data_IF_532003362073
#
_entry.id   IF_532003362073
#
_cell.length_a   1.000
_cell.length_b   1.000
_cell.length_c   1.000
_cell.angle_alpha   90.00
_cell.angle_beta   90.00
_cell.angle_gamma   90.00
#
_symmetry.space_group_name_H-M   'P 1'
#
loop_
_entity.id
_entity.type
_entity.pdbx_description
1 polymer ?
#
# COMPACT_ATOMS: atom_id res chain seq x y z
N UNK A 1 0.45 13.86 -16.45
CA UNK A 1 -0.10 14.21 -15.45
C UNK A 1 -0.31 15.90 -15.06
N UNK A 2 0.10 16.77 -14.72
CA UNK A 2 0.14 18.20 -15.19
C UNK A 2 -1.00 18.34 -16.70
N UNK A 3 -0.38 17.81 -17.72
CA UNK A 3 -0.70 18.08 -19.08
C UNK A 3 -2.55 17.43 -18.96
N UNK A 4 -3.13 16.41 -18.02
CA UNK A 4 -4.12 15.96 -17.78
C UNK A 4 -5.42 16.67 -16.87
N UNK A 5 -4.48 17.46 -16.03
CA UNK A 5 -5.09 18.42 -14.79
C UNK A 5 -5.39 17.92 -13.45
N UNK A 6 -4.34 16.67 -13.53
CA UNK A 6 -4.05 16.04 -11.90
C UNK A 6 -3.51 17.02 -10.87
N UNK A 7 -3.92 16.81 -9.67
CA UNK A 7 -3.55 17.99 -8.67
C UNK A 7 -1.87 17.37 -8.05
N UNK A 8 -1.35 17.97 -7.77
CA UNK A 8 -0.42 18.07 -7.10
C UNK A 8 0.28 17.25 -5.57
N UNK A 9 0.73 16.49 -5.14
CA UNK A 9 0.53 16.61 -3.44
C UNK A 9 0.82 16.77 -2.81
N UNK A 10 1.15 18.60 -2.70
CA UNK A 10 1.87 19.24 -2.18
C UNK A 10 3.19 19.60 -1.53
N UNK A 11 3.49 18.23 -2.12
CA UNK A 11 5.53 18.32 -1.89
C UNK A 11 5.61 18.79 -3.38
N UNK A 12 7.12 19.09 -2.95
CA UNK A 12 8.00 19.68 -3.86
C UNK A 12 9.58 18.68 -4.13
N UNK A 13 9.97 18.56 -5.17
CA UNK A 13 11.10 17.72 -5.20
C UNK A 13 12.05 18.80 -4.92
N UNK A 14 13.50 18.26 -5.54
CA UNK A 14 14.82 19.02 -5.19
C UNK A 14 15.05 20.09 -6.20
N UNK A 15 14.30 20.38 -6.81
CA UNK A 15 14.39 21.66 -7.92
C UNK A 15 12.88 22.91 -7.66
N UNK A 16 12.47 22.70 -6.62
CA UNK A 16 11.21 23.02 -6.29
C UNK A 16 10.00 22.84 -6.90
N UNK A 17 9.87 22.45 -8.18
CA UNK A 17 8.99 21.77 -9.05
C UNK A 17 7.49 20.74 -8.17
N UNK A 18 6.30 20.87 -8.55
CA UNK A 18 5.39 19.86 -7.93
C UNK A 18 5.35 18.57 -8.40
N UNK A 19 5.61 17.91 -7.30
CA UNK A 19 5.58 16.37 -7.35
C UNK A 19 3.81 15.59 -7.81
N UNK A 20 3.87 15.41 -8.52
CA UNK A 20 3.13 13.97 -8.98
C UNK A 20 2.80 12.61 -8.72
N UNK A 21 1.97 12.45 -8.49
CA UNK A 21 2.16 10.66 -7.89
C UNK A 21 1.05 9.48 -8.75
N UNK A 22 1.16 8.95 -8.80
CA UNK A 22 0.35 7.33 -9.16
C UNK A 22 -0.24 7.26 -7.92
N UNK A 23 -1.74 6.36 -8.30
CA UNK A 23 -2.64 6.07 -9.03
C UNK A 23 -3.26 7.50 -8.86
N UNK A 24 -3.95 8.10 -10.38
CA UNK A 24 -4.86 9.05 -10.98
C UNK A 24 -6.08 8.43 -11.63
N UNK A 25 -7.45 8.39 -11.03
CA UNK A 25 -8.16 8.02 -11.99
C UNK A 25 -8.63 8.84 -12.60
N UNK A 26 -9.21 8.85 -14.01
CA UNK A 26 -10.11 9.69 -14.87
C UNK A 26 -11.32 9.25 -15.09
N UNK A 27 -12.41 9.64 -14.84
CA UNK A 27 -13.69 9.11 -14.73
C UNK A 27 -14.20 9.50 -16.06
N UNK A 28 -14.33 9.04 -17.38
CA UNK A 28 -15.29 9.41 -18.57
C UNK A 28 -16.49 10.26 -18.55
N UNK A 29 -17.39 9.52 -17.31
CA UNK A 29 -18.90 9.92 -16.83
C UNK A 29 -19.61 10.91 -16.35
N UNK A 30 -18.25 11.32 -15.98
CA UNK A 30 -18.42 12.43 -14.63
C UNK A 30 -17.52 13.76 -15.12
N UNK A 31 -16.49 13.15 -15.89
CA UNK A 31 -15.09 13.85 -16.72
C UNK A 31 -14.67 14.48 -15.64
N UNK A 32 -14.21 14.07 -14.15
CA UNK A 32 -13.44 14.64 -12.82
C UNK A 32 -11.75 13.48 -13.08
N UNK A 33 -11.28 14.03 -12.89
CA UNK A 33 -9.28 13.80 -12.75
C UNK A 33 -9.30 13.54 -11.07
N UNK A 34 -9.04 12.93 -10.40
CA UNK A 34 -8.93 12.14 -9.19
C UNK A 34 -7.63 11.99 -8.68
N UNK A 35 -6.94 12.59 -8.11
CA UNK A 35 -5.13 11.98 -7.94
C UNK A 35 -5.51 11.74 -5.97
N UNK A 36 -4.54 10.80 -5.64
CA UNK A 36 -4.12 10.33 -4.23
C UNK A 36 -5.39 9.05 -4.13
N UNK A 37 -5.04 7.80 -3.67
CA UNK A 37 -5.56 6.59 -3.33
C UNK A 37 -6.64 6.86 -2.62
N UNK A 38 -6.99 7.51 -1.55
CA UNK A 38 -8.12 7.71 -0.30
C UNK A 38 -9.20 8.68 -1.11
N UNK A 39 -8.04 9.17 -2.18
CA UNK A 39 -9.48 10.53 -2.53
C UNK A 39 -10.29 9.83 -3.48
N UNK A 40 -9.10 8.82 -4.26
CA UNK A 40 -10.31 8.01 -5.75
C UNK A 40 -11.16 7.08 -4.48
N UNK A 41 -10.57 6.73 -3.98
CA UNK A 41 -11.68 5.57 -3.18
C UNK A 41 -12.73 5.94 -2.70
N UNK A 42 -12.76 7.46 -2.30
CA UNK A 42 -13.96 8.25 -1.16
C UNK A 42 -15.33 8.57 -2.53
N UNK A 43 -13.97 9.00 -3.81
CA UNK A 43 -14.81 9.19 -4.98
C UNK A 43 -15.60 8.48 -5.71
N UNK A 44 -15.17 6.86 -5.56
CA UNK A 44 -15.55 6.07 -6.56
C UNK A 44 -16.75 5.53 -5.29
N UNK A 45 -17.05 5.30 -4.20
CA UNK A 45 -18.11 4.95 -3.44
C UNK A 45 -19.11 6.65 -3.68
N UNK A 46 -18.61 7.29 -3.49
CA UNK A 46 -19.81 8.56 -3.93
C UNK A 46 -20.26 8.03 -4.41
N UNK A 47 -19.53 8.17 -6.27
CA UNK A 47 -20.29 8.03 -7.59
C UNK A 47 -20.76 6.68 -8.13
N UNK A 48 -20.45 5.88 -7.45
CA UNK A 48 -20.77 4.06 -7.68
C UNK A 48 -20.92 3.18 -6.46
N UNK A 49 -21.97 3.49 -5.68
CA UNK A 49 -22.08 3.14 -4.36
C UNK A 49 -22.38 0.98 -4.21
N UNK A 50 -22.02 0.84 -5.06
CA UNK A 50 -22.69 -0.58 -5.31
C UNK A 50 -21.98 -1.69 -4.41
N UNK A 51 -20.80 -1.13 -3.84
CA UNK A 51 -19.70 -2.28 -3.51
C UNK A 51 -19.18 -1.15 -2.22
N UNK A 52 -19.40 -0.49 -1.42
CA UNK A 52 -18.94 0.11 0.01
C UNK A 52 -17.82 -0.72 0.26
N UNK A 53 -16.61 0.57 0.55
CA UNK A 53 -15.47 -0.21 1.06
C UNK A 53 -15.11 0.80 2.40
N UNK A 54 -16.22 2.45 2.62
CA UNK A 54 -15.85 2.45 4.01
C UNK A 54 -17.70 2.35 4.71
N UNK A 55 -17.84 1.45 5.52
CA UNK A 55 -18.59 0.70 6.10
C UNK A 55 -18.66 1.94 7.31
N UNK A 56 -20.35 2.07 7.59
CA UNK A 56 -20.68 2.49 9.08
C UNK A 56 -20.02 4.03 9.23
N UNK A 57 -19.75 5.02 7.78
CA UNK A 57 -18.81 6.10 8.40
C UNK A 57 -17.75 5.83 8.49
N UNK A 58 -16.79 4.58 8.03
CA UNK A 58 -15.35 4.64 8.94
C UNK A 58 -14.36 5.09 8.61
N UNK A 59 -14.64 6.11 7.19
CA UNK A 59 -13.49 6.94 6.25
C UNK A 59 -12.54 7.72 7.36
N UNK A 60 -12.96 8.63 8.07
CA UNK A 60 -11.94 9.03 9.10
C UNK A 60 -11.49 8.45 9.66
N UNK A 61 -11.63 7.28 10.13
CA UNK A 61 -10.68 5.95 10.97
C UNK A 61 -9.78 5.16 9.70
N UNK A 62 -10.46 4.81 8.73
CA UNK A 62 -9.49 4.37 7.77
C UNK A 62 -8.32 5.06 7.53
N UNK A 63 -8.61 6.41 6.87
CA UNK A 63 -7.58 7.49 6.79
C UNK A 63 -6.41 7.45 8.11
N UNK A 64 -7.12 7.58 9.22
CA UNK A 64 -5.95 7.12 10.32
C UNK A 64 -5.01 5.84 9.88
N UNK A 65 -6.23 4.56 10.07
CA UNK A 65 -5.12 3.79 9.87
C UNK A 65 -4.56 3.84 8.73
N UNK A 66 -4.59 4.09 7.45
CA UNK A 66 -3.36 3.99 6.25
C UNK A 66 -2.36 4.86 6.76
N UNK A 67 -2.68 5.96 7.60
CA UNK A 67 -1.22 6.77 8.26
C UNK A 67 -0.45 6.15 9.17
N UNK A 68 -1.14 5.84 10.06
CA UNK A 68 -0.26 4.26 10.82
C UNK A 68 -0.17 3.59 10.65
N UNK A 69 -0.85 2.51 9.35
CA UNK A 69 -0.22 1.72 8.91
C UNK A 69 1.45 1.98 7.96
N UNK A 70 1.32 3.21 6.65
CA UNK A 70 2.80 3.70 6.68
C UNK A 70 3.92 4.19 7.75
N UNK A 71 3.09 4.40 8.71
CA UNK A 71 4.19 4.89 9.76
C UNK A 71 4.83 4.04 10.39
N UNK A 72 4.18 2.43 10.35
CA UNK A 72 4.49 1.35 11.17
C UNK A 72 5.68 0.50 9.64
N UNK A 73 5.46 0.88 8.76
CA UNK A 73 6.22 0.49 7.70
C UNK A 73 7.23 1.00 7.66
N UNK A 74 7.42 2.48 7.65
CA UNK A 74 8.76 3.13 7.35
C UNK A 74 10.04 2.33 8.46
N UNK A 75 10.61 2.06 9.41
CA UNK A 75 11.20 1.16 9.38
C UNK A 75 11.83 0.26 9.00
N UNK A 76 10.89 -0.26 8.25
CA UNK A 76 11.34 -1.89 7.51
C UNK A 76 11.15 -1.52 5.90
N UNK A 77 11.68 0.21 5.50
CA UNK A 77 11.35 0.07 3.96
C UNK A 77 12.21 0.08 3.35
N UNK A 78 13.95 0.06 3.92
CA UNK A 78 15.33 -0.61 3.13
C UNK A 78 15.21 -1.44 2.44
N UNK A 79 14.77 -2.77 2.53
CA UNK A 79 14.59 -3.90 2.07
C UNK A 79 14.06 -3.57 0.85
N UNK A 80 12.83 -3.79 1.08
CA UNK A 80 11.81 -3.88 0.14
C UNK A 80 12.21 -2.57 -1.11
N UNK A 81 12.87 -1.57 -0.47
CA UNK A 81 13.03 -0.11 -1.62
C UNK A 81 14.31 -1.29 -2.38
N UNK A 82 15.62 -1.90 -1.99
CA UNK A 82 16.16 -2.51 -2.34
C UNK A 82 15.75 -3.72 -3.42
N UNK A 83 14.69 -4.44 -3.10
CA UNK A 83 14.13 -5.36 -3.92
C UNK A 83 13.10 -4.51 -4.99
N UNK A 84 12.70 -3.60 -5.19
CA UNK A 84 12.14 -2.65 -6.01
C UNK A 84 12.65 -1.84 -6.92
N UNK A 85 14.31 -1.65 -6.34
CA UNK A 85 14.78 -1.13 -7.63
C UNK A 85 15.67 -2.17 -8.55
N UNK A 86 15.48 -3.28 -7.66
CA UNK A 86 16.16 -5.01 -8.70
C UNK A 86 15.28 -4.84 -9.84
N UNK A 87 13.94 -5.00 -9.42
CA UNK A 87 12.86 -5.38 -10.85
C UNK A 87 12.19 -4.31 -11.54
N UNK A 88 12.82 -2.70 -11.19
CA UNK A 88 12.39 -1.69 -12.16
C UNK A 88 13.23 -1.42 -13.79
N UNK A 89 12.79 -0.45 -14.29
CA UNK A 89 13.57 -0.48 -15.56
C UNK A 89 14.65 0.42 -15.27
N UNK A 90 15.85 0.21 -15.74
CA UNK A 90 17.40 1.30 -15.92
C UNK A 90 16.78 2.68 -15.78
N UNK A 91 16.10 3.27 -16.35
CA UNK A 91 15.25 4.33 -16.16
C UNK A 91 14.50 4.67 -14.81
N UNK A 92 13.54 3.80 -14.95
CA UNK A 92 12.67 3.96 -13.22
C UNK A 92 13.29 3.89 -11.96
N UNK A 93 14.11 2.69 -12.21
CA UNK A 93 14.97 2.55 -11.18
C UNK A 93 16.31 4.11 -10.52
N UNK A 94 16.99 3.93 -11.95
CA UNK A 94 17.18 5.35 -11.56
C UNK A 94 16.83 6.59 -10.86
N UNK A 95 15.44 6.98 -11.38
CA UNK A 95 14.62 8.16 -11.03
C UNK A 95 13.98 7.64 -9.43
N UNK A 96 13.71 5.94 -9.12
CA UNK A 96 13.17 5.68 -8.10
C UNK A 96 14.30 5.59 -6.69
N UNK A 97 15.67 5.25 -6.87
CA UNK A 97 16.66 5.65 -5.97
C UNK A 97 16.96 7.00 -5.77
N UNK A 98 16.91 7.99 -6.61
CA UNK A 98 17.56 8.81 -6.65
C UNK A 98 16.22 9.83 -6.18
N UNK A 99 15.01 9.55 -6.19
CA UNK A 99 13.79 9.95 -5.47
C UNK A 99 13.77 9.82 -3.87
N UNK A 100 14.10 8.44 -3.91
CA UNK A 100 13.83 8.11 -2.15
C UNK A 100 14.60 8.48 -1.52
N UNK A 101 16.31 8.20 -1.85
CA UNK A 101 17.06 8.56 -1.01
C UNK A 101 17.49 10.13 -0.06
N UNK A 102 16.51 10.86 -1.09
CA UNK A 102 16.36 12.48 -0.08
C UNK A 102 15.86 11.46 1.58
N UNK A 103 14.98 10.81 1.35
CA UNK A 103 14.30 10.66 2.75
C UNK A 103 14.83 9.42 3.33
N UNK A 104 15.16 8.31 2.74
CA UNK A 104 15.68 7.46 3.16
C UNK A 104 16.94 6.73 2.69
N UNK A 105 18.36 7.12 3.24
CA UNK A 105 19.67 7.71 2.72
C UNK A 105 19.98 6.26 2.67
N UNK A 106 20.84 5.95 1.28
CA UNK A 106 21.78 4.56 1.18
C UNK A 106 23.14 4.58 2.06
N UNK A 107 23.09 3.14 2.22
CA UNK A 107 22.66 2.18 1.14
C UNK A 107 21.71 1.00 1.75
N UNK A 108 20.24 1.15 0.49
CA UNK A 108 19.42 0.15 0.93
C UNK A 108 20.05 -1.60 0.09
N UNK A 109 19.78 -2.07 1.12
CA UNK A 109 20.35 -3.77 0.95
C UNK A 109 20.00 -4.30 1.52
N UNK A 110 19.75 -6.13 1.49
CA UNK A 110 19.08 -7.11 2.32
C UNK A 110 21.56 -7.79 2.06
N UNK A 111 21.43 -7.87 3.34
CA UNK A 111 22.66 -8.13 4.03
C UNK A 111 22.62 -9.22 4.67
N UNK A 112 21.06 -9.26 5.65
CA UNK A 112 21.03 -10.28 6.83
C UNK A 112 19.62 -10.63 7.10
N UNK A 113 19.23 -12.07 7.30
CA UNK A 113 17.91 -12.30 7.71
C UNK A 113 17.27 -11.42 8.43
N UNK A 114 18.26 -10.65 9.36
CA UNK A 114 17.45 -9.85 10.43
C UNK A 114 16.71 -8.67 9.54
N UNK A 115 17.15 -8.09 8.47
CA UNK A 115 16.73 -7.17 8.10
C UNK A 115 15.21 -6.92 7.53
N UNK A 116 14.22 -8.55 7.46
CA UNK A 116 13.08 -8.38 7.51
C UNK A 116 12.18 -7.98 9.14
N UNK A 117 12.94 -8.38 10.04
CA UNK A 117 12.70 -8.20 11.67
C UNK A 117 11.51 -6.90 11.71
N UNK A 118 12.10 -5.72 11.37
CA UNK A 118 10.67 -5.01 11.35
C UNK A 118 9.49 -4.50 10.47
N UNK A 119 10.00 -5.57 9.56
CA UNK A 119 8.29 -6.28 8.94
C UNK A 119 7.88 -6.65 9.45
N UNK A 120 8.39 -8.16 10.15
CA UNK A 120 7.77 -9.16 10.94
C UNK A 120 7.18 -8.30 12.33
N UNK A 121 8.05 -7.32 12.74
CA UNK A 121 7.01 -6.42 13.82
C UNK A 121 5.95 -6.12 13.71
N UNK A 122 5.92 -5.16 12.58
CA UNK A 122 4.64 -4.46 11.60
C UNK A 122 3.73 -5.36 11.60
N UNK A 123 3.80 -6.44 10.89
CA UNK A 123 2.99 -7.55 10.95
C UNK A 123 2.06 -8.01 11.95
N UNK A 124 3.03 -8.25 12.93
CA UNK A 124 2.27 -8.91 14.35
C UNK A 124 1.53 -7.55 14.72
N UNK A 125 1.91 -6.45 14.86
CA UNK A 125 0.76 -5.79 15.37
C UNK A 125 -0.05 -5.19 14.46
N UNK A 126 -0.59 -5.34 12.93
CA UNK A 126 -1.24 -5.10 12.21
C UNK A 126 -2.22 -6.97 12.44
N UNK A 127 -1.11 -8.06 12.77
CA UNK A 127 -2.67 -9.14 12.97
C UNK A 127 -3.20 -8.83 14.14
N UNK A 128 -2.83 -7.86 15.32
CA UNK A 128 -3.14 -7.73 16.14
C UNK A 128 -4.44 -6.59 16.50
N UNK A 129 -4.75 -5.95 14.83
CA UNK A 129 -5.74 -5.32 14.34
C UNK A 129 -7.08 -6.16 14.03
N UNK A 130 -7.12 -7.58 12.98
CA UNK A 130 -7.94 -8.13 12.83
C UNK A 130 -7.96 -9.40 14.02
N UNK A 131 -7.38 -9.50 15.08
CA UNK A 131 -7.87 -10.18 16.80
C UNK A 131 -8.64 -9.29 17.50
N UNK A 132 -8.55 -7.80 16.68
CA UNK A 132 -9.46 -6.87 17.83
C UNK A 132 -11.25 -7.14 17.40
N UNK A 133 -12.02 -7.42 16.58
CA UNK A 133 -13.06 -8.15 15.97
C UNK A 133 -12.97 -9.25 15.76
N UNK A 134 -14.38 -9.72 15.94
CA UNK A 134 -14.85 -10.92 15.20
C UNK A 134 -15.40 -10.68 14.17
N UNK A 135 -14.56 -11.72 13.17
CA UNK A 135 -15.06 -11.73 11.84
C UNK A 135 -13.36 -11.99 11.33
N UNK A 136 -13.53 -12.14 9.86
CA UNK A 136 -12.57 -11.73 8.44
C UNK A 136 -11.51 -10.87 8.47
N UNK A 137 -12.18 -9.77 8.47
CA UNK A 137 -11.40 -8.38 8.15
C UNK A 137 -11.60 -7.91 9.26
N UNK A 138 -10.26 -6.42 9.06
CA UNK A 138 -10.41 -5.10 10.57
C UNK A 138 -11.62 -5.17 11.05
N UNK A 139 -12.93 -4.68 9.94
CA UNK A 139 -14.22 -4.24 10.55
C UNK A 139 -15.03 -5.35 10.81
N UNK A 140 -15.09 -6.48 10.82
CA UNK A 140 -15.55 -7.74 11.55
C UNK A 140 -15.82 -8.58 10.52
N UNK A 141 -16.59 -8.56 9.93
CA UNK A 141 -17.55 -9.54 8.52
C UNK A 141 -17.42 -8.42 7.34
N UNK A 142 -17.11 -7.12 7.84
CA UNK A 142 -17.45 -6.10 6.39
C UNK A 142 -16.22 -6.18 5.86
N UNK A 143 -15.78 -6.19 4.67
CA UNK A 143 -14.59 -5.86 3.59
C UNK A 143 -14.66 -4.36 4.02
N UNK A 144 -13.70 -3.81 3.81
CA UNK A 144 -13.24 -2.47 3.61
C UNK A 144 -11.73 -1.64 3.61
N UNK A 145 -11.60 -0.42 2.83
CA UNK A 145 -10.38 0.40 2.18
C UNK A 145 -8.78 -0.20 3.25
N UNK A 146 -9.61 -0.54 4.84
CA UNK A 146 -8.83 -0.74 5.72
C UNK A 146 -7.74 -2.35 4.95
N UNK A 147 -8.29 -3.29 4.27
CA UNK A 147 -8.09 -4.32 4.06
C UNK A 147 -7.11 -4.22 3.26
N UNK A 148 -7.80 -3.54 2.41
CA UNK A 148 -7.15 -3.58 0.94
C UNK A 148 -6.17 -2.73 0.86
N UNK A 149 -5.69 -1.90 1.87
CA UNK A 149 -4.42 -1.19 2.06
C UNK A 149 -2.88 -2.28 2.81
N UNK A 150 -3.47 -3.49 3.79
CA UNK A 150 -2.53 -4.47 4.28
C UNK A 150 -2.49 -5.28 2.99
N UNK A 151 -3.91 -6.18 2.10
CA UNK A 151 -3.44 -6.69 0.86
C UNK A 151 -2.51 -6.10 -0.09
N UNK A 152 -2.84 -4.75 -0.65
CA UNK A 152 -1.83 -3.91 -1.57
C UNK A 152 -0.34 -4.14 -1.34
N UNK A 153 0.03 -4.10 -0.05
CA UNK A 153 1.38 -3.79 0.16
C UNK A 153 1.91 -5.35 -0.04
N UNK A 154 1.62 -6.43 0.61
CA UNK A 154 1.27 -7.91 0.75
C UNK A 154 1.41 -8.20 -0.91
N UNK A 155 0.73 -7.86 -1.81
CA UNK A 155 0.43 -7.54 -3.22
C UNK A 155 2.42 -7.38 -3.76
N UNK A 156 2.44 -5.80 -3.40
CA UNK A 156 3.47 -5.27 -3.78
C UNK A 156 4.91 -6.33 -2.76
N UNK A 157 4.70 -6.57 -1.88
CA UNK A 157 6.13 -7.26 -1.19
C UNK A 157 6.05 -9.29 -2.07
N UNK A 158 5.16 -9.72 -2.41
CA UNK A 158 4.99 -10.53 -3.14
C UNK A 158 5.63 -10.40 -4.82
N UNK A 159 5.27 -9.25 -5.05
CA UNK A 159 6.33 -8.68 -6.14
C UNK A 159 7.59 -8.21 -6.32
N UNK A 160 8.23 -7.97 -5.99
CA UNK A 160 9.48 -7.27 -5.17
C UNK A 160 10.13 -8.52 -4.78
N UNK A 161 10.17 -9.42 -3.56
CA UNK A 161 11.13 -9.68 -2.78
C UNK A 161 11.24 -11.20 -3.54
N UNK A 162 12.52 -11.96 -3.25
CA UNK A 162 12.53 -13.19 -3.67
C UNK A 162 11.88 -14.71 -3.35
N UNK A 163 11.94 -15.25 -3.50
CA UNK A 163 10.74 -16.69 -3.16
C UNK A 163 11.15 -17.13 -2.07
N UNK A 164 12.21 -17.29 -1.22
CA UNK A 164 12.34 -17.40 -0.26
C UNK A 164 12.20 -16.40 0.87
N UNK A 165 12.26 -15.12 0.35
CA UNK A 165 12.11 -13.88 1.11
C UNK A 165 10.31 -13.66 1.31
N UNK A 166 9.47 -14.13 -0.05
CA UNK A 166 8.18 -14.26 0.54
C UNK A 166 7.77 -15.81 1.11
N UNK A 167 8.19 -16.76 1.02
CA UNK A 167 8.09 -17.87 1.59
C UNK A 167 8.08 -17.51 3.25
N UNK A 168 9.62 -16.84 3.98
CA UNK A 168 9.09 -16.11 5.06
C UNK A 168 8.51 -15.04 4.91
N UNK A 169 7.79 -13.90 4.94
CA UNK A 169 6.83 -13.28 4.89
C UNK A 169 5.67 -13.97 5.11
N UNK A 170 5.04 -14.82 4.37
CA UNK A 170 3.90 -15.43 3.78
C UNK A 170 3.83 -16.64 5.16
N UNK A 171 4.98 -16.97 6.00
CA UNK A 171 4.84 -17.74 6.88
C UNK A 171 4.24 -17.46 7.90
N UNK A 172 4.55 -16.06 8.38
CA UNK A 172 4.46 -15.06 9.64
C UNK A 172 2.92 -15.46 9.77
N UNK A 173 3.09 -15.30 10.91
CA UNK A 173 1.36 -14.69 11.76
C UNK A 173 0.62 -16.58 11.03
N UNK A 174 0.77 -17.23 11.76
CA UNK A 174 0.55 -18.86 11.19
C UNK A 174 -0.29 -19.04 9.60
N UNK A 175 0.36 -18.36 8.70
CA UNK A 175 -0.59 -18.11 6.89
C UNK A 175 -1.24 -16.61 7.11
N UNK A 176 -1.46 -16.17 7.96
CA UNK A 176 -2.92 -15.81 7.95
C UNK A 176 -2.65 -14.48 6.26
N UNK A 177 -1.35 -14.45 6.32
CA UNK A 177 -0.98 -13.35 5.11
C UNK A 177 -1.59 -14.02 3.73
N UNK A 178 -1.37 -15.16 3.67
CA UNK A 178 -1.74 -16.28 2.47
C UNK A 178 -3.26 -15.79 2.53
N UNK A 179 -3.80 -16.30 2.96
CA UNK A 179 -5.11 -16.53 3.92
C UNK A 179 -6.15 -15.15 3.49
N UNK A 180 -5.51 -13.85 3.98
CA UNK A 180 -6.02 -12.45 3.09
C UNK A 180 -5.86 -12.29 2.20
N UNK A 181 -5.19 -12.93 1.03
CA UNK A 181 -4.37 -12.29 -0.11
C UNK A 181 -5.95 -13.20 -0.65
N UNK A 182 -6.52 -14.65 -0.35
CA UNK A 182 -7.18 -15.33 -1.14
C UNK A 182 -8.54 -14.83 -0.67
N UNK A 183 -8.71 -14.28 0.11
CA UNK A 183 -10.19 -13.60 0.81
C UNK A 183 -10.39 -12.55 -0.04
N UNK A 184 -9.03 -11.55 0.03
CA UNK A 184 -9.56 -10.17 -1.24
C UNK A 184 -9.58 -10.27 -2.23
N UNK A 185 -8.78 -11.83 -2.93
CA UNK A 185 -8.83 -11.72 -4.08
C UNK A 185 -10.46 -12.69 -4.58
N UNK A 186 -10.89 -13.45 -3.68
CA UNK A 186 -12.81 -13.75 -3.66
C UNK A 186 -13.39 -12.66 -3.64
N UNK A 187 -13.27 -11.54 -2.74
CA UNK A 187 -14.37 -10.73 -2.07
C UNK A 187 -13.75 -9.59 -3.28
N UNK A 188 -12.94 -9.07 -4.47
CA UNK A 188 -12.59 -8.30 -5.15
C UNK A 188 -13.11 -8.96 -6.25
N UNK A 189 -13.58 -10.60 -6.38
CA UNK A 189 -14.07 -11.23 -8.12
C UNK A 189 -12.54 -11.07 -9.01
N UNK A 190 -11.59 -10.81 -8.75
CA UNK A 190 -10.25 -11.16 -9.19
C UNK A 190 -9.63 -12.33 -9.89
N UNK A 191 -10.70 -13.23 -11.25
CA UNK A 191 -10.48 -14.16 -11.19
C UNK A 191 -10.98 -13.96 -12.93
#
# INVERSE_FOLDING_TARGET
>A
MKSIGATPIGRKDRQGADVYTIPVLSDPNTGAIITDTLEIASYLEKTYPEKPIFPNNSEPFIRELNSTFASLLLPAIKPLFARTAEILSPVSGKFFTEARSVYVPLPWGVEHDEDWDPLEKMYNTVYEWYQKTEGKWIMGDAFSYADITVASSLLWYKRVVKEDEWARISSWNGGKWVQLLADVEQECNLA
#
